data_IF_199892886502
#
_entry.id   IF_199892886502
#
_cell.length_a   1.000
_cell.length_b   1.000
_cell.length_c   1.000
_cell.angle_alpha   90.00
_cell.angle_beta   90.00
_cell.angle_gamma   90.00
#
_symmetry.space_group_name_H-M   'P 1'
#
loop_
_entity.id
_entity.type
_entity.pdbx_description
1 polymer ?
#
# COMPACT_ATOMS: atom_id res chain seq x y z
N UNK A 1 -4.62 12.09 -15.08
CA UNK A 1 -3.74 11.48 -14.31
C UNK A 1 -2.32 11.89 -14.88
N UNK A 2 -1.44 12.95 -14.22
CA UNK A 2 0.04 12.56 -14.41
C UNK A 2 0.91 11.74 -13.96
N UNK A 3 1.66 11.14 -14.76
CA UNK A 3 2.45 10.01 -14.56
C UNK A 3 4.00 10.85 -14.48
N UNK A 4 4.78 11.12 -13.76
CA UNK A 4 5.97 11.34 -13.33
C UNK A 4 6.75 10.62 -13.20
N UNK A 5 8.55 11.16 -13.35
CA UNK A 5 9.28 10.53 -13.36
C UNK A 5 9.47 10.03 -11.29
N UNK A 6 8.89 10.93 -10.90
CA UNK A 6 9.30 10.80 -9.42
C UNK A 6 7.84 10.56 -8.99
N UNK A 7 7.21 10.52 -9.58
CA UNK A 7 5.39 9.90 -8.83
C UNK A 7 4.30 10.34 -9.71
N UNK A 8 3.12 10.42 -8.84
CA UNK A 8 1.38 10.87 -9.50
C UNK A 8 1.29 11.73 -9.17
N UNK A 9 0.50 13.05 -10.69
CA UNK A 9 -0.25 13.91 -9.87
C UNK A 9 -1.56 13.53 -10.35
N UNK A 10 -2.92 13.66 -9.38
CA UNK A 10 -4.03 13.31 -9.43
C UNK A 10 -4.81 14.88 -9.06
N UNK A 11 -5.53 15.68 -9.73
CA UNK A 11 -6.88 16.64 -9.05
C UNK A 11 -5.28 17.10 -7.75
N UNK A 12 -6.13 17.57 -6.81
CA UNK A 12 -5.58 17.88 -5.42
C UNK A 12 -4.66 16.46 -5.00
N UNK A 13 -3.98 15.21 -5.48
CA UNK A 13 -3.28 14.69 -4.83
C UNK A 13 -2.14 14.34 -5.59
N UNK A 14 -1.03 14.12 -4.83
CA UNK A 14 0.26 14.07 -5.27
C UNK A 14 0.81 13.04 -4.45
N UNK A 15 1.22 11.88 -5.06
CA UNK A 15 1.73 10.96 -5.13
C UNK A 15 3.31 11.45 -5.34
N UNK A 16 4.27 11.03 -4.16
CA UNK A 16 5.60 11.40 -4.19
C UNK A 16 6.48 9.56 -4.10
N UNK A 17 7.12 9.80 -4.66
CA UNK A 17 7.86 8.40 -5.07
C UNK A 17 9.42 8.58 -4.88
N UNK A 18 10.31 8.05 -3.31
CA UNK A 18 11.36 7.99 -3.24
C UNK A 18 12.50 6.55 -3.45
N UNK A 19 11.03 5.82 -4.28
CA UNK A 19 11.83 4.20 -4.48
C UNK A 19 11.41 3.87 -2.98
N UNK A 20 12.18 3.45 -1.41
CA UNK A 20 11.81 2.59 -0.49
C UNK A 20 10.35 2.83 -0.02
N UNK A 21 10.28 4.14 -0.23
CA UNK A 21 8.69 4.60 0.06
C UNK A 21 8.12 5.63 -0.74
N UNK A 22 6.94 5.91 -0.38
CA UNK A 22 6.07 6.55 -1.20
C UNK A 22 5.40 7.63 -0.20
N UNK A 23 5.29 8.49 -0.22
CA UNK A 23 4.37 9.66 0.54
C UNK A 23 3.29 10.89 -0.35
N UNK A 24 1.97 10.14 -0.11
CA UNK A 24 0.58 10.57 -0.44
C UNK A 24 0.04 12.05 0.18
N UNK A 25 0.07 13.12 -0.74
CA UNK A 25 -0.39 13.70 -0.08
C UNK A 25 -2.00 14.32 -0.81
N UNK A 26 -2.89 14.61 -0.01
CA UNK A 26 -4.32 14.71 -0.50
C UNK A 26 -5.04 16.16 0.09
N UNK A 27 -4.89 17.07 -0.03
CA UNK A 27 -5.04 18.55 0.88
C UNK A 27 -4.03 18.86 1.73
N UNK A 28 -4.60 18.28 3.31
CA UNK A 28 -4.03 18.46 4.50
C UNK A 28 -3.30 16.95 4.46
N UNK A 29 -3.94 16.46 4.04
CA UNK A 29 -3.94 14.86 4.59
C UNK A 29 -2.46 14.03 3.63
N UNK A 30 -1.43 13.57 4.96
CA UNK A 30 -0.21 13.54 4.23
C UNK A 30 -0.34 11.25 4.93
N UNK A 31 -0.19 10.71 4.47
CA UNK A 31 -0.30 8.96 4.22
C UNK A 31 1.40 8.94 3.72
N UNK A 32 2.37 7.67 4.42
CA UNK A 32 3.78 7.66 4.31
C UNK A 32 2.92 6.15 4.10
N UNK A 33 4.36 5.31 3.24
CA UNK A 33 3.66 3.74 2.95
C UNK A 33 5.31 3.71 2.28
N UNK A 34 5.44 2.05 3.16
CA UNK A 34 6.95 1.40 2.41
C UNK A 34 6.45 -0.06 2.18
N UNK A 35 5.28 -0.39 2.55
CA UNK A 35 5.43 -1.65 2.45
C UNK A 35 5.02 -2.24 4.10
N UNK A 36 5.91 -1.99 4.61
CA UNK A 36 6.11 -2.27 6.27
C UNK A 36 5.43 -1.54 7.11
N UNK A 37 5.87 0.04 6.88
CA UNK A 37 4.84 0.83 7.49
C UNK A 37 3.98 1.58 6.84
N UNK A 38 2.71 1.86 7.10
CA UNK A 38 1.43 2.68 6.75
C UNK A 38 1.02 3.40 8.04
N UNK A 39 1.29 4.60 7.43
CA UNK A 39 1.35 5.53 8.44
C UNK A 39 0.20 7.42 7.71
N UNK A 40 -1.09 7.70 8.60
CA UNK A 40 -1.38 8.59 8.35
C UNK A 40 -0.54 9.77 9.51
N UNK A 41 0.06 10.79 8.76
CA UNK A 41 0.82 11.29 9.74
C UNK A 41 0.19 13.14 9.83
N UNK A 42 -0.87 13.26 9.10
CA UNK A 42 -0.87 14.59 9.08
C UNK A 42 -1.96 14.86 10.41
N UNK A 43 -2.24 14.40 11.06
CA UNK A 43 -3.01 14.27 12.85
C UNK A 43 -1.85 13.96 13.56
N UNK A 44 -1.00 13.76 13.78
CA UNK A 44 0.25 13.71 14.57
C UNK A 44 0.99 14.63 15.06
N UNK A 45 1.22 15.01 16.12
CA UNK A 45 2.74 16.24 16.52
C UNK A 45 3.89 15.33 16.37
N UNK A 46 4.79 16.06 15.92
CA UNK A 46 6.38 15.16 16.32
C UNK A 46 6.62 14.73 16.97
N UNK A 47 6.21 15.19 18.55
CA UNK A 47 6.72 14.76 19.33
C UNK A 47 5.80 13.41 20.13
N UNK A 48 4.96 13.10 19.75
CA UNK A 48 3.52 12.40 20.04
C UNK A 48 4.60 10.92 18.94
N UNK A 49 5.00 11.45 17.87
CA UNK A 49 5.43 10.61 16.74
C UNK A 49 6.83 9.90 17.12
N UNK A 50 7.77 10.51 17.77
CA UNK A 50 8.68 10.46 18.10
C UNK A 50 8.96 9.31 19.28
N UNK A 51 7.50 9.61 20.49
CA UNK A 51 7.38 8.85 22.05
C UNK A 51 6.43 7.42 21.13
N UNK A 52 6.01 7.59 20.45
CA UNK A 52 4.96 5.85 19.47
C UNK A 52 6.24 4.84 18.83
N UNK A 53 7.34 5.63 18.19
CA UNK A 53 8.14 5.47 17.66
C UNK A 53 9.31 4.20 18.61
N UNK A 54 9.48 5.46 19.44
CA UNK A 54 10.54 4.83 20.59
C UNK A 54 9.62 3.85 21.51
N UNK A 55 8.73 3.88 21.48
CA UNK A 55 8.12 2.85 22.54
C UNK A 55 8.08 1.42 21.49
N UNK A 56 7.59 1.69 20.53
CA UNK A 56 8.10 0.49 19.24
C UNK A 56 9.34 -0.10 19.09
N UNK A 57 10.84 0.63 19.18
CA UNK A 57 11.58 0.57 19.20
C UNK A 57 12.62 -0.48 20.23
N UNK A 58 11.41 0.01 21.24
CA UNK A 58 11.64 -0.65 22.95
C UNK A 58 11.11 -2.28 23.10
N UNK A 59 10.07 -2.02 21.87
CA UNK A 59 9.50 -3.53 22.59
C UNK A 59 8.34 -3.43 22.87
N UNK A 60 7.59 -2.28 23.29
CA UNK A 60 6.48 -1.94 24.39
C UNK A 60 5.14 -2.31 23.59
N UNK A 61 4.56 -3.01 23.64
CA UNK A 61 3.08 -3.87 23.22
C UNK A 61 2.07 -2.79 23.08
N UNK A 62 2.20 -2.05 24.40
CA UNK A 62 1.14 -1.14 24.53
C UNK A 62 1.42 0.41 24.93
N UNK A 63 0.62 1.70 24.18
CA UNK A 63 1.49 2.92 24.95
C UNK A 63 0.20 3.57 24.33
N UNK A 64 0.23 4.49 25.56
CA UNK A 64 -0.86 5.72 24.93
C UNK A 64 -0.29 6.91 25.20
N UNK A 65 -0.33 8.16 24.21
CA UNK A 65 0.46 9.36 24.31
C UNK A 65 -0.93 10.77 23.56
N UNK A 66 -1.21 11.30 24.41
CA UNK A 66 -1.79 12.15 23.55
C UNK A 66 -2.98 12.08 23.03
N UNK A 67 -3.91 11.18 22.97
CA UNK A 67 -5.04 10.67 22.70
C UNK A 67 -4.52 9.76 21.36
N UNK A 68 -3.42 9.23 21.47
CA UNK A 68 -2.67 8.19 20.53
C UNK A 68 -2.09 7.10 21.12
N UNK A 69 -2.66 5.68 21.03
CA UNK A 69 -2.85 4.53 20.92
C UNK A 69 -2.13 3.42 20.20
N UNK A 70 -0.38 3.16 20.71
CA UNK A 70 -0.32 2.10 20.27
C UNK A 70 -0.43 0.24 20.54
N UNK A 71 -0.87 -0.23 19.64
CA UNK A 71 -1.59 -1.55 20.34
C UNK A 71 -0.61 -2.75 19.42
N UNK A 72 0.05 -3.33 20.30
CA UNK A 72 0.63 -4.44 19.56
C UNK A 72 -0.84 -5.69 19.32
N UNK A 73 -0.63 -6.22 18.17
CA UNK A 73 -1.40 -7.41 17.84
C UNK A 73 -0.67 -8.72 17.16
N UNK A 74 -0.58 -9.86 18.07
CA UNK A 74 0.12 -11.05 18.03
C UNK A 74 -0.29 -11.64 16.08
N UNK A 75 0.35 -12.00 15.45
CA UNK A 75 -0.11 -12.96 14.37
C UNK A 75 0.52 -14.03 14.30
N UNK A 76 0.56 -15.01 13.13
CA UNK A 76 1.46 -16.34 13.23
C UNK A 76 2.74 -15.91 12.38
N UNK A 77 4.01 -15.82 13.34
CA UNK A 77 4.99 -15.23 12.96
C UNK A 77 5.05 -14.04 13.61
N UNK A 78 4.96 -13.00 12.28
CA UNK A 78 5.05 -11.36 13.67
C UNK A 78 3.87 -10.64 13.66
N UNK A 79 3.86 -10.09 14.46
CA UNK A 79 2.91 -8.98 14.17
C UNK A 79 2.75 -8.28 13.95
N UNK A 80 1.80 -7.24 14.42
CA UNK A 80 1.95 -5.68 14.01
C UNK A 80 1.53 -4.43 15.03
N UNK A 81 2.30 -3.60 15.23
CA UNK A 81 2.05 -2.28 15.94
C UNK A 81 0.91 -1.59 14.85
N UNK A 82 -0.39 -1.66 15.61
CA UNK A 82 -1.41 -0.67 15.69
C UNK A 82 -1.40 0.93 15.92
N UNK A 83 -1.57 1.64 15.56
CA UNK A 83 -1.85 3.30 15.79
C UNK A 83 -3.06 3.61 16.02
N UNK A 84 -3.94 3.98 16.77
CA UNK A 84 -4.85 4.50 17.31
C UNK A 84 -5.28 5.85 17.50
N UNK A 85 -5.88 6.83 16.87
CA UNK A 85 -6.56 8.25 17.54
C UNK A 85 -7.50 7.76 18.25
N UNK A 86 -7.63 8.24 19.20
CA UNK A 86 -8.58 8.16 20.01
C UNK A 86 -9.45 9.19 20.76
N UNK A 87 -10.70 9.00 21.42
CA UNK A 87 -11.35 10.36 22.38
C UNK A 87 -10.60 10.64 24.09
N UNK A 88 -9.31 10.21 23.85
CA UNK A 88 -9.15 9.73 25.48
C UNK A 88 -8.51 11.24 25.46
N UNK A 89 -8.89 11.76 26.76
CA UNK A 89 -8.27 12.72 27.00
C UNK A 89 -8.04 12.27 28.53
N UNK A 90 -6.74 11.80 29.15
CA UNK A 90 -5.88 11.64 30.50
C UNK A 90 -4.70 12.06 30.96
N UNK A 91 -4.28 12.90 31.61
CA UNK A 91 -2.77 13.32 31.60
C UNK A 91 -2.41 12.58 32.89
N UNK A 92 -2.61 11.97 34.07
CA UNK A 92 -2.42 10.83 34.56
C UNK A 92 -1.98 9.27 33.76
N UNK A 93 -2.80 9.07 32.41
CA UNK A 93 -2.39 7.79 31.93
C UNK A 93 -0.69 8.40 30.64
N UNK A 94 -1.03 9.79 30.56
CA UNK A 94 0.12 10.26 30.01
C UNK A 94 1.25 10.41 30.58
N UNK A 95 1.27 11.05 31.97
CA UNK A 95 2.21 10.79 32.97
C UNK A 95 2.60 9.65 33.11
N UNK A 96 1.31 8.15 33.06
CA UNK A 96 2.35 6.79 33.53
C UNK A 96 2.88 6.12 32.06
N UNK A 97 2.71 6.71 31.02
CA UNK A 97 2.98 6.11 29.67
C UNK A 97 4.33 6.72 29.26
N UNK A 98 4.96 7.83 30.16
CA UNK A 98 6.18 8.39 30.19
C UNK A 98 6.94 7.95 30.86
N UNK A 99 6.60 7.46 32.73
CA UNK A 99 6.52 6.86 33.51
C UNK A 99 7.40 4.88 32.91
N UNK A 100 6.75 4.97 32.17
CA UNK A 100 6.90 3.21 31.82
C UNK A 100 7.99 3.61 30.42
N UNK A 101 8.65 4.57 29.42
CA UNK A 101 9.32 4.72 28.58
C UNK A 101 10.65 4.87 29.62
N UNK A 102 10.61 5.82 30.96
CA UNK A 102 11.66 5.64 31.55
C UNK A 102 12.13 4.51 32.30
N UNK A 103 11.14 3.49 32.40
CA UNK A 103 11.60 2.37 33.07
C UNK A 103 11.37 2.47 34.51
N UNK A 104 10.39 3.74 35.04
CA UNK A 104 10.02 3.69 36.48
C UNK A 104 8.31 2.94 36.81
N UNK A 105 7.58 2.27 35.74
CA UNK A 105 6.67 1.93 35.60
C UNK A 105 6.96 0.43 34.65
N UNK A 106 6.78 -0.74 35.13
CA UNK A 106 6.69 -2.23 34.51
C UNK A 106 5.44 -1.80 33.63
N UNK A 107 5.71 -2.72 32.26
CA UNK A 107 4.64 -3.21 31.57
C UNK A 107 3.39 -3.35 32.01
N UNK A 108 3.27 -4.71 32.92
CA UNK A 108 1.87 -5.39 33.33
C UNK A 108 1.45 -4.39 34.56
N UNK A 109 1.98 -3.48 35.24
CA UNK A 109 1.01 -2.06 35.73
C UNK A 109 0.92 -1.36 34.92
N UNK A 110 1.30 -0.91 33.87
CA UNK A 110 1.21 0.47 33.04
C UNK A 110 -0.14 -0.31 32.05
N UNK A 111 -0.38 -1.64 31.78
CA UNK A 111 -1.60 -2.41 30.95
C UNK A 111 -2.35 -2.47 32.08
N UNK A 112 -2.11 -2.90 33.23
CA UNK A 112 -3.56 -2.94 34.33
C UNK A 112 -4.58 -1.40 34.08
N UNK A 113 -3.41 -0.44 34.21
CA UNK A 113 -4.13 0.73 34.48
C UNK A 113 -4.85 1.11 33.08
N UNK A 114 -4.36 0.88 32.10
CA UNK A 114 -4.59 0.97 30.33
C UNK A 114 -6.06 0.23 30.20
N UNK A 115 -6.45 -0.72 31.11
CA UNK A 115 -7.65 -1.48 31.04
C UNK A 115 -8.76 -0.95 31.19
N UNK A 116 -8.38 0.52 31.98
CA UNK A 116 -9.49 1.61 32.51
C UNK A 116 -10.36 1.93 31.25
N UNK A 117 -9.59 1.77 30.07
CA UNK A 117 -10.34 2.07 28.82
C UNK A 117 -10.10 1.07 27.42
N UNK A 118 -10.65 -0.07 28.32
CA UNK A 118 -10.93 -1.35 27.23
C UNK A 118 -12.55 -1.18 26.30
N UNK A 119 -12.51 -1.12 25.02
CA UNK A 119 -14.04 -0.69 24.44
C UNK A 119 -13.74 1.10 23.89
N UNK A 120 -13.11 1.60 24.16
CA UNK A 120 -12.97 2.81 23.41
C UNK A 120 -12.88 2.78 22.08
N UNK A 121 -13.59 3.42 21.18
CA UNK A 121 -13.42 3.54 19.79
C UNK A 121 -12.21 4.10 19.83
N UNK A 122 -11.12 3.75 18.46
CA UNK A 122 -10.32 4.57 17.56
C UNK A 122 -10.26 4.69 16.24
N UNK A 123 -9.80 5.35 15.62
CA UNK A 123 -9.36 5.59 14.32
C UNK A 123 -7.98 5.00 14.17
N UNK A 124 -7.91 3.87 13.16
CA UNK A 124 -7.05 3.59 12.64
C UNK A 124 -5.82 4.48 11.96
N UNK A 125 -4.89 5.07 12.41
CA UNK A 125 -3.82 5.86 11.33
C UNK A 125 -2.80 5.32 11.02
N UNK A 126 -2.33 4.11 11.89
CA UNK A 126 -1.12 3.49 11.39
C UNK A 126 -0.57 2.28 11.76
N UNK A 127 0.14 1.40 11.13
CA UNK A 127 0.00 0.00 10.62
C UNK A 127 1.98 -0.23 10.30
N UNK A 128 2.35 -1.11 11.67
CA UNK A 128 3.96 -1.02 11.31
C UNK A 128 4.24 -2.68 11.99
N UNK A 129 4.71 -3.21 11.07
CA UNK A 129 5.17 -4.51 11.13
C UNK A 129 6.24 -4.72 11.46
N UNK A 130 6.10 -6.04 12.52
CA UNK A 130 7.17 -5.96 13.56
C UNK A 130 8.27 -6.52 12.90
N UNK A 131 8.64 -7.33 12.05
CA UNK A 131 9.72 -7.69 11.33
C UNK A 131 10.59 -6.83 11.32
N UNK A 132 10.08 -5.92 10.71
CA UNK A 132 10.75 -4.61 10.22
C UNK A 132 11.67 -4.22 11.37
N UNK A 133 10.92 -3.86 12.87
CA UNK A 133 11.81 -3.61 13.62
C UNK A 133 12.47 -4.44 14.37
N UNK A 134 12.51 -5.38 14.05
CA UNK A 134 13.22 -6.42 14.63
C UNK A 134 14.68 -6.51 13.66
N UNK A 135 14.31 -6.14 12.23
CA UNK A 135 15.68 -6.33 11.90
C UNK A 135 16.12 -4.52 11.76
N UNK A 136 16.08 -3.99 11.90
CA UNK A 136 15.81 -2.25 12.17
C UNK A 136 15.77 -1.79 13.13
N UNK A 137 16.06 -0.61 13.30
CA UNK A 137 15.78 0.60 14.02
C UNK A 137 14.36 1.58 13.25
N UNK A 138 13.16 1.56 13.82
CA UNK A 138 12.05 2.11 12.83
C UNK A 138 12.58 3.18 12.99
N UNK A 139 12.83 4.23 11.90
CA UNK A 139 12.85 5.63 11.80
C UNK A 139 12.05 6.42 10.61
N UNK A 140 10.93 7.12 11.05
CA UNK A 140 10.06 7.67 9.79
C UNK A 140 11.05 8.04 8.88
N UNK A 141 10.61 7.61 7.60
CA UNK A 141 11.57 8.99 6.51
C UNK A 141 11.32 10.49 6.71
N UNK A 142 12.63 11.16 6.25
CA UNK A 142 12.15 12.45 6.17
C UNK A 142 11.99 13.05 4.67
N UNK A 143 10.52 13.68 4.51
CA UNK A 143 9.93 13.80 3.79
C UNK A 143 9.98 15.60 3.53
N UNK A 144 10.57 15.80 2.11
CA UNK A 144 10.63 17.02 1.70
C UNK A 144 9.95 17.13 0.48
N UNK A 145 8.84 18.39 0.17
CA UNK A 145 8.52 18.08 -1.49
C UNK A 145 9.30 17.85 -2.17
N UNK A 146 9.27 17.11 -3.21
CA UNK A 146 10.04 17.30 -4.67
C UNK A 146 9.61 17.59 -5.81
N UNK A 147 10.14 18.79 -6.70
CA UNK A 147 8.99 18.81 -7.87
C UNK A 147 8.85 17.46 -8.61
N UNK A 148 7.92 17.22 -9.05
CA UNK A 148 7.37 16.22 -10.15
C UNK A 148 7.95 16.63 -11.08
N UNK A 149 8.43 16.04 -12.24
CA UNK A 149 9.22 16.16 -13.69
C UNK A 149 9.42 15.27 -14.27
N UNK A 150 9.33 15.53 -15.81
CA UNK A 150 9.08 14.63 -16.96
C UNK A 150 7.57 14.38 -16.89
N UNK A 151 6.53 14.54 -17.06
CA UNK A 151 5.15 14.15 -16.82
C UNK A 151 4.69 13.70 -17.97
N UNK A 152 4.02 12.63 -18.03
CA UNK A 152 3.15 11.93 -18.95
C UNK A 152 1.59 12.09 -18.75
N UNK A 153 0.51 12.22 -19.27
CA UNK A 153 -0.76 12.25 -19.21
C UNK A 153 -1.16 10.72 -19.49
N UNK A 154 -1.98 10.04 -18.69
CA UNK A 154 -2.58 8.75 -18.34
C UNK A 154 -3.91 8.72 -18.12
N UNK A 155 -4.80 8.72 -18.80
CA UNK A 155 -6.03 8.53 -18.79
C UNK A 155 -6.41 6.96 -17.05
N UNK A 156 -6.77 7.56 -16.65
CA UNK A 156 -7.11 6.50 -15.60
C UNK A 156 -8.54 6.32 -14.60
N UNK A 157 -8.82 5.34 -14.63
CA UNK A 157 -10.38 5.52 -13.92
C UNK A 157 -10.58 4.15 -13.03
N UNK A 158 -10.98 4.90 -11.41
CA UNK A 158 -11.21 4.37 -10.48
C UNK A 158 -12.23 4.12 -10.66
N UNK A 159 -12.36 2.08 -10.86
CA UNK A 159 -13.46 1.72 -10.71
C UNK A 159 -13.53 1.06 -9.26
N UNK A 160 -14.89 0.18 -8.32
CA UNK A 160 -14.88 -0.17 -7.11
C UNK A 160 -13.76 -1.03 -6.39
N UNK A 161 -12.81 -2.00 -7.06
CA UNK A 161 -11.97 -2.76 -6.64
C UNK A 161 -10.81 -3.09 -7.91
N UNK A 162 -11.02 -2.16 -8.97
CA UNK A 162 -10.25 -2.10 -9.98
C UNK A 162 -9.50 -0.54 -10.47
N UNK A 163 -8.44 -0.43 -11.10
CA UNK A 163 -8.09 0.67 -11.98
C UNK A 163 -8.08 0.09 -13.32
N UNK A 164 -8.46 0.75 -13.92
CA UNK A 164 -9.08 0.96 -15.63
C UNK A 164 -7.71 1.35 -16.20
N UNK A 165 -7.16 0.90 -16.92
CA UNK A 165 -5.97 1.66 -17.72
C UNK A 165 -5.93 1.26 -19.21
N UNK A 166 -6.17 1.99 -20.19
CA UNK A 166 -6.20 1.35 -21.49
C UNK A 166 -7.12 0.18 -21.41
N UNK A 167 -8.17 0.30 -20.91
CA UNK A 167 -9.48 -0.70 -21.20
C UNK A 167 -9.64 -2.00 -20.77
N UNK A 168 -8.04 -1.99 -20.07
CA UNK A 168 -7.41 -3.04 -18.89
C UNK A 168 -8.22 -2.86 -17.58
N UNK A 169 -8.47 -3.78 -16.46
CA UNK A 169 -9.19 -3.33 -15.39
C UNK A 169 -8.13 -4.56 -14.58
N UNK A 170 -7.11 -3.29 -13.76
CA UNK A 170 -6.65 -4.38 -12.62
C UNK A 170 -6.86 -4.16 -11.15
N UNK A 171 -7.00 -5.04 -10.67
CA UNK A 171 -7.48 -5.45 -9.40
C UNK A 171 -6.49 -4.60 -8.33
N UNK A 172 -6.94 -3.50 -7.67
CA UNK A 172 -6.50 -2.75 -6.81
C UNK A 172 -5.93 -3.65 -5.49
N UNK A 173 -4.57 -3.61 -5.28
CA UNK A 173 -3.87 -3.88 -4.54
C UNK A 173 -4.49 -4.10 -3.01
N UNK A 174 -4.87 -5.00 -2.33
CA UNK A 174 -5.84 -4.80 -0.71
C UNK A 174 -4.07 -4.42 0.18
N UNK A 175 -4.24 -3.13 0.51
CA UNK A 175 -3.18 -2.31 1.51
C UNK A 175 -4.44 -1.68 2.31
N UNK A 176 -4.72 -2.60 3.84
CA UNK A 176 -5.63 -2.43 4.52
C UNK A 176 -5.78 -0.87 5.67
N UNK A 177 -6.94 -0.95 5.65
CA UNK A 177 -7.23 0.16 6.62
C UNK A 177 -7.33 1.81 5.78
N UNK A 178 -6.92 1.90 4.44
CA UNK A 178 -6.90 3.00 4.34
C UNK A 178 -7.18 2.75 2.13
N UNK A 179 -8.40 2.79 1.83
CA UNK A 179 -8.85 2.04 0.34
C UNK A 179 -8.04 3.31 -0.88
N UNK A 180 -8.08 4.55 -0.17
CA UNK A 180 -7.57 5.74 -1.18
C UNK A 180 -5.89 5.44 -1.37
N UNK A 181 -5.47 5.18 0.06
CA UNK A 181 -3.88 4.05 -0.27
C UNK A 181 -3.48 3.40 -1.42
N UNK A 182 -4.59 2.33 -1.26
CA UNK A 182 -4.36 1.29 -2.12
C UNK A 182 -4.25 1.57 -3.63
N UNK A 183 -5.74 2.53 -4.09
CA UNK A 183 -5.52 2.78 -5.58
C UNK A 183 -4.38 3.94 -6.04
N UNK A 184 -4.24 4.47 -5.32
CA UNK A 184 -2.45 5.14 -6.12
C UNK A 184 -1.64 4.00 -5.72
N UNK A 185 -1.48 3.36 -4.76
CA UNK A 185 0.40 2.75 -4.51
C UNK A 185 -0.10 1.88 -6.22
N UNK A 186 -1.26 1.26 -6.37
CA UNK A 186 -1.74 0.05 -7.08
C UNK A 186 -1.13 0.72 -8.53
N UNK A 187 -2.18 1.94 -9.03
CA UNK A 187 -1.62 2.87 -9.88
C UNK A 187 0.43 2.75 -10.19
N UNK A 188 0.97 3.14 -9.35
CA UNK A 188 2.11 3.29 -9.43
C UNK A 188 3.05 1.92 -9.46
N UNK A 189 2.30 0.92 -8.86
CA UNK A 189 2.95 -0.27 -9.03
C UNK A 189 2.87 -0.90 -10.42
N UNK A 190 1.77 -0.71 -11.22
CA UNK A 190 1.44 -1.10 -12.38
C UNK A 190 2.15 -0.11 -13.71
N UNK A 191 2.39 1.35 -13.30
CA UNK A 191 2.71 1.51 -14.17
C UNK A 191 4.46 1.55 -14.13
N UNK A 192 5.19 0.99 -12.74
CA UNK A 192 6.76 0.52 -12.40
C UNK A 192 6.61 -0.70 -13.10
N UNK A 193 5.15 -1.51 -13.58
CA UNK A 193 5.66 -2.92 -14.19
C UNK A 193 5.51 -3.67 -13.00
N UNK A 194 5.68 -3.39 -11.70
CA UNK A 194 5.51 -4.13 -10.61
C UNK A 194 5.01 -4.74 -9.75
N UNK A 195 3.41 -4.91 -10.83
CA UNK A 195 1.98 -4.89 -10.00
C UNK A 195 2.23 -6.41 -10.39
N UNK A 196 1.52 -7.20 -9.34
CA UNK A 196 1.00 -8.47 -9.97
C UNK A 196 -0.41 -8.94 -8.93
N UNK A 197 -1.15 -9.44 -9.76
CA UNK A 197 -2.83 -9.58 -9.53
C UNK A 197 -3.41 -9.97 -10.73
N UNK A 198 -4.84 -9.59 -10.09
CA UNK A 198 -5.80 -9.98 -11.55
C UNK A 198 -6.00 -8.55 -12.37
N UNK A 199 -6.07 -9.24 -13.46
CA UNK A 199 -6.43 -8.46 -14.74
C UNK A 199 -8.05 -8.79 -15.10
N UNK A 200 -8.66 -7.90 -15.60
CA UNK A 200 -10.07 -7.95 -16.55
C UNK A 200 -9.75 -6.89 -17.77
N UNK A 201 -10.35 -7.93 -18.65
CA UNK A 201 -11.37 -6.97 -19.97
C UNK A 201 -12.85 -7.11 -19.80
N UNK A 202 -13.60 -6.80 -20.57
CA UNK A 202 -15.20 -6.90 -20.93
C UNK A 202 -15.51 -8.37 -20.85
N UNK A 203 -14.79 -9.29 -21.69
CA UNK A 203 -15.03 -10.80 -21.18
C UNK A 203 -13.72 -11.90 -21.09
N UNK A 204 -13.13 -11.31 -20.40
CA UNK A 204 -11.49 -12.06 -20.45
C UNK A 204 -11.23 -11.78 -18.81
N UNK A 205 -10.36 -12.44 -18.37
CA UNK A 205 -9.30 -12.23 -17.08
C UNK A 205 -8.47 -12.92 -17.07
N UNK A 206 -7.37 -12.49 -16.14
CA UNK A 206 -6.14 -13.22 -16.27
C UNK A 206 -5.21 -12.64 -14.70
N UNK A 207 -4.24 -13.32 -14.72
CA UNK A 207 -3.61 -12.79 -13.53
C UNK A 207 -1.55 -12.51 -14.29
N UNK A 208 -1.23 -11.33 -13.68
CA UNK A 208 0.01 -10.84 -13.67
C UNK A 208 0.93 -11.33 -12.44
N UNK A 209 1.77 -12.19 -12.56
CA UNK A 209 2.78 -12.76 -11.55
C UNK A 209 4.23 -12.56 -11.82
N UNK A 210 4.75 -12.09 -12.97
CA UNK A 210 5.82 -11.39 -12.97
C UNK A 210 6.04 -9.76 -13.53
N UNK A 211 6.76 -9.42 -13.26
CA UNK A 211 7.09 -8.23 -13.52
C UNK A 211 6.75 -8.00 -15.01
N UNK A 212 6.04 -6.44 -15.03
CA UNK A 212 5.27 -6.01 -16.75
C UNK A 212 6.37 -6.47 -17.73
N UNK A 213 7.36 -5.39 -17.71
CA UNK A 213 8.91 -5.52 -18.33
C UNK A 213 9.59 -6.94 -18.31
N UNK A 214 9.04 -7.61 -18.00
CA UNK A 214 9.78 -9.36 -18.10
C UNK A 214 8.85 -10.42 -18.50
N UNK A 215 7.53 -9.55 -19.16
CA UNK A 215 6.79 -10.30 -20.21
C UNK A 215 7.28 -10.41 -21.29
N UNK A 216 7.48 -11.62 -21.53
CA UNK A 216 7.74 -12.27 -23.05
C UNK A 216 7.29 -13.56 -23.24
N UNK A 217 7.28 -14.08 -24.60
CA UNK A 217 7.52 -15.48 -25.18
C UNK A 217 6.06 -15.66 -25.30
N UNK A 218 5.31 -14.94 -25.49
CA UNK A 218 3.62 -14.47 -25.53
C UNK A 218 3.50 -15.64 -27.03
N UNK A 219 2.38 -17.18 -26.17
CA UNK A 219 1.95 -18.24 -26.72
C UNK A 219 0.36 -17.65 -26.95
N UNK A 220 0.04 -17.93 -28.48
CA UNK A 220 -1.69 -17.44 -28.41
C UNK A 220 -2.12 -18.62 -28.72
N UNK A 221 -3.42 -19.62 -28.04
CA UNK A 221 -4.20 -20.63 -28.56
C UNK A 221 -5.57 -20.38 -28.14
N UNK A 222 -6.44 -21.53 -28.21
CA UNK A 222 -7.44 -21.80 -28.26
C UNK A 222 -7.76 -22.81 -27.36
N UNK A 223 -7.78 -22.93 -26.06
CA UNK A 223 -7.60 -24.33 -25.49
C UNK A 223 -8.42 -24.23 -24.00
N UNK A 224 -8.92 -25.24 -23.36
CA UNK A 224 -9.20 -25.38 -21.84
C UNK A 224 -8.17 -25.33 -20.81
N UNK A 225 -6.50 -24.80 -20.79
CA UNK A 225 -5.53 -24.97 -20.48
C UNK A 225 -4.97 -23.75 -20.30
N UNK A 226 -4.99 -22.75 -19.94
CA UNK A 226 -4.75 -21.20 -20.25
C UNK A 226 -3.49 -21.03 -18.64
N UNK A 227 -2.50 -21.52 -18.91
CA UNK A 227 -1.43 -21.28 -17.78
C UNK A 227 -1.85 -21.45 -16.37
N UNK A 228 -2.28 -20.60 -15.37
CA UNK A 228 -2.57 -20.62 -14.46
C UNK A 228 -3.94 -21.11 -14.39
N UNK A 229 -4.46 -20.96 -15.52
CA UNK A 229 -6.40 -21.27 -15.71
C UNK A 229 -7.04 -22.56 -16.07
N UNK A 230 -7.81 -23.09 -15.85
CA UNK A 230 -8.25 -24.51 -16.10
C UNK A 230 -9.53 -24.32 -16.39
N UNK A 231 -10.15 -24.26 -17.75
CA UNK A 231 -11.24 -23.65 -17.93
C UNK A 231 -12.30 -24.63 -18.25
N UNK A 232 -13.58 -24.41 -18.23
CA UNK A 232 -14.69 -25.53 -18.70
C UNK A 232 -14.67 -26.09 -20.46
N UNK A 233 -15.00 -24.79 -20.63
CA UNK A 233 -14.88 -24.65 -21.60
C UNK A 233 -13.56 -23.99 -22.92
N UNK A 234 -13.42 -24.80 -24.28
CA UNK A 234 -11.94 -23.81 -24.44
C UNK A 234 -12.17 -22.41 -25.00
N UNK A 235 -11.12 -21.21 -24.67
CA UNK A 235 -11.27 -20.61 -25.21
C UNK A 235 -9.68 -19.67 -25.76
N UNK A 236 -9.97 -18.25 -25.46
CA UNK A 236 -8.65 -17.59 -26.47
C UNK A 236 -8.22 -17.27 -25.52
N UNK A 237 -6.32 -17.40 -25.50
CA UNK A 237 -5.47 -17.94 -24.40
C UNK A 237 -4.46 -16.97 -24.46
N UNK A 238 -3.76 -16.24 -23.78
CA UNK A 238 -2.34 -15.51 -24.04
C UNK A 238 -1.59 -16.26 -22.53
N UNK A 239 -0.08 -17.20 -23.01
CA UNK A 239 0.24 -17.54 -21.91
C UNK A 239 1.62 -16.67 -22.11
N UNK A 240 2.62 -16.31 -21.47
CA UNK A 240 3.63 -16.08 -21.34
C UNK A 240 4.26 -16.21 -19.82
N UNK A 241 5.50 -15.12 -19.78
CA UNK A 241 6.63 -15.63 -18.76
C UNK A 241 6.40 -15.03 -17.20
N UNK A 242 5.37 -15.05 -16.96
CA UNK A 242 5.05 -13.66 -15.90
C UNK A 242 3.22 -13.62 -16.06
N UNK A 243 2.63 -13.89 -17.42
CA UNK A 243 0.86 -13.60 -17.61
C UNK A 243 0.05 -14.93 -18.15
N UNK A 244 -0.97 -15.46 -17.31
CA UNK A 244 -1.76 -15.92 -17.72
C UNK A 244 -3.31 -15.21 -18.22
N UNK A 245 -3.94 -15.39 -19.62
CA UNK A 245 -5.58 -14.20 -19.64
C UNK A 245 -5.97 -15.27 -20.72
N UNK A 246 -7.57 -15.27 -20.34
CA UNK A 246 -8.14 -16.09 -20.91
C UNK A 246 -9.10 -15.06 -21.08
N UNK A 247 -9.93 -15.50 -22.86
CA UNK A 247 -11.07 -14.42 -23.40
C UNK A 247 -12.01 -15.42 -23.88
N UNK A 248 -13.17 -14.65 -23.91
CA UNK A 248 -14.02 -15.29 -25.53
C UNK A 248 -13.88 -14.57 -26.63
N UNK A 249 -13.27 -13.40 -26.27
CA UNK A 249 -13.47 -12.36 -27.44
C UNK A 249 -11.75 -11.85 -27.77
N UNK A 250 -11.69 -12.48 -28.72
CA UNK A 250 -10.01 -12.49 -29.77
C UNK A 250 -9.59 -11.07 -29.50
N UNK A 251 -10.29 -10.03 -30.03
CA UNK A 251 -10.29 -9.03 -29.81
C UNK A 251 -9.37 -7.77 -28.59
N UNK A 252 -9.95 -9.08 -27.29
CA UNK A 252 -9.41 -8.61 -26.28
C UNK A 252 -8.26 -9.28 -26.17
N UNK A 253 -7.50 -9.87 -26.39
CA UNK A 253 -6.08 -10.05 -26.78
C UNK A 253 -5.38 -8.83 -27.24
N UNK A 254 -5.70 -8.16 -28.16
CA UNK A 254 -5.00 -7.39 -28.49
C UNK A 254 -5.30 -5.82 -27.87
N UNK A 255 -5.97 -5.92 -27.14
CA UNK A 255 -6.22 -4.71 -26.49
C UNK A 255 -5.21 -4.84 -24.95
N UNK A 256 -5.10 -6.39 -23.95
CA UNK A 256 -4.36 -6.11 -23.27
C UNK A 256 -3.06 -6.16 -24.04
N UNK A 257 -2.31 -6.79 -25.30
CA UNK A 257 -1.14 -6.49 -25.83
C UNK A 257 -0.62 -5.07 -25.58
N UNK A 258 -1.63 -4.03 -26.52
CA UNK A 258 -1.32 -2.82 -26.40
C UNK A 258 -1.60 -2.12 -25.13
N UNK A 259 -1.85 -2.20 -24.23
CA UNK A 259 -2.22 -1.84 -22.74
C UNK A 259 -0.70 -2.59 -21.95
N UNK A 260 -0.43 -3.76 -22.17
CA UNK A 260 0.79 -4.13 -21.80
C UNK A 260 2.00 -3.37 -22.62
N UNK A 261 1.98 -3.07 -23.88
CA UNK A 261 2.90 -2.36 -24.72
C UNK A 261 3.17 -0.87 -24.25
N UNK A 262 1.95 0.12 -24.47
CA UNK A 262 2.22 0.65 -23.79
C UNK A 262 2.25 1.54 -22.56
N UNK A 263 2.18 0.22 -21.34
CA UNK A 263 2.69 0.54 -20.26
C UNK A 263 4.19 0.66 -20.06
N UNK A 264 5.06 -0.53 -20.70
CA UNK A 264 6.25 -0.48 -20.73
C UNK A 264 6.55 0.83 -21.38
N UNK A 265 6.57 1.03 -22.92
CA UNK A 265 7.00 2.44 -23.04
C UNK A 265 6.27 3.93 -22.45
N UNK A 266 5.67 4.09 -21.34
CA UNK A 266 5.71 4.65 -20.60
C UNK A 266 6.53 4.73 -19.73
N UNK A 267 7.02 3.51 -19.32
CA UNK A 267 8.06 3.26 -18.17
C UNK A 267 9.41 3.83 -18.62
N UNK A 268 9.94 3.63 -20.21
CA UNK A 268 11.11 3.43 -20.72
C UNK A 268 10.87 5.21 -21.15
N UNK A 269 10.30 5.52 -21.05
CA UNK A 269 10.10 7.07 -21.36
C UNK A 269 10.65 8.22 -20.43
N UNK A 270 9.83 7.68 -19.16
CA UNK A 270 10.20 8.13 -17.63
C UNK A 270 11.22 7.79 -16.97
N UNK A 271 12.16 6.41 -17.46
CA UNK A 271 12.92 6.22 -16.84
C UNK A 271 12.70 5.45 -15.48
N UNK A 272 11.50 4.76 -15.37
CA UNK A 272 11.20 4.31 -14.25
C UNK A 272 11.96 2.60 -13.56
#
# INVERSE_FOLDING_TARGET
MLVCRQGLKDNDVTLYDYGSYQVIENGKVRYFYSGEIILKVSDISSNVLDKLIYAINKGIRYFFFEGYLLQYIPSFGYGNYFIFKTEIKDEELNNKSLQLLEGKVSEDVYIDYLMKYQGVKGETIGVIDEFYTLTNELRLPKYEPMELTQCKELEVKFEDKYVEIFNVRFRILDISYFDFLSKYISVLKIIKGNYKGEIKTSLGEGIIYHKIGKIKNLTFSFTKICGKYRLDTPENCIIGDGISFHTKNKDEIDQLMYCLENLKTLRDSLNL
#
